data_IF_311479347570
#
_entry.id   IF_311479347570
#
_cell.length_a   1.000
_cell.length_b   1.000
_cell.length_c   1.000
_cell.angle_alpha   90.00
_cell.angle_beta   90.00
_cell.angle_gamma   90.00
#
_symmetry.space_group_name_H-M   'P 1'
#
loop_
_entity.id
_entity.type
_entity.pdbx_description
1 polymer ?
#
# COMPACT_ATOMS: atom_id res chain seq x y z
N UNK A 1 -12.73 -18.84 16.90
CA UNK A 1 -11.57 -18.60 15.94
C UNK A 1 -12.60 -18.89 14.34
N UNK A 2 -13.26 -19.71 14.06
CA UNK A 2 -14.12 -19.51 13.07
C UNK A 2 -14.91 -18.31 12.60
N UNK A 3 -15.56 -17.82 13.58
CA UNK A 3 -16.52 -16.88 13.89
C UNK A 3 -15.86 -15.57 13.11
N UNK A 4 -14.46 -15.41 13.84
CA UNK A 4 -13.71 -14.21 13.16
C UNK A 4 -13.02 -14.28 12.01
N UNK A 5 -12.45 -15.76 11.71
CA UNK A 5 -12.33 -15.63 10.23
C UNK A 5 -13.36 -15.64 9.32
N UNK A 6 -14.43 -15.73 9.93
CA UNK A 6 -15.93 -15.37 8.68
C UNK A 6 -15.98 -13.76 8.74
N UNK A 7 -15.61 -13.19 9.49
CA UNK A 7 -15.99 -11.78 9.84
C UNK A 7 -14.66 -11.23 8.81
N UNK A 8 -13.51 -11.07 9.44
CA UNK A 8 -12.46 -10.86 8.34
C UNK A 8 -13.00 -11.06 7.27
N UNK A 9 -12.76 -12.52 6.92
CA UNK A 9 -13.16 -12.82 5.49
C UNK A 9 -14.14 -11.75 4.62
N UNK A 10 -14.96 -11.71 5.08
CA UNK A 10 -16.63 -10.66 4.65
C UNK A 10 -16.47 -9.33 4.82
N UNK A 11 -14.82 -9.07 4.70
CA UNK A 11 -14.78 -7.45 4.71
C UNK A 11 -13.77 -7.61 4.09
N UNK A 12 -12.61 -8.07 4.15
CA UNK A 12 -10.81 -8.19 3.48
C UNK A 12 -11.19 -9.43 2.19
N UNK A 13 -11.83 -10.23 1.84
CA UNK A 13 -10.89 -11.58 1.16
C UNK A 13 -9.91 -12.19 1.77
N UNK A 14 -8.96 -11.86 3.38
CA UNK A 14 -8.60 -12.57 3.88
C UNK A 14 -8.75 -13.79 4.84
N UNK A 15 -8.29 -15.19 3.53
CA UNK A 15 -8.45 -15.98 4.46
C UNK A 15 -7.51 -16.53 5.76
N UNK A 16 -7.55 -16.94 6.72
CA UNK A 16 -6.90 -17.81 7.51
C UNK A 16 -7.05 -19.29 7.96
N UNK A 17 -6.79 -20.13 7.73
CA UNK A 17 -6.50 -21.57 7.88
C UNK A 17 -6.33 -21.87 9.61
N UNK A 18 -6.52 -22.99 10.11
CA UNK A 18 -6.35 -23.53 11.21
C UNK A 18 -5.05 -23.59 11.48
N UNK A 19 -3.95 -23.57 10.80
CA UNK A 19 -2.40 -23.28 11.17
C UNK A 19 -1.41 -21.97 10.96
N UNK A 20 -2.74 -21.13 10.75
CA UNK A 20 -2.43 -19.52 11.14
C UNK A 20 -3.53 -18.77 12.16
N UNK A 21 -4.03 -20.30 13.18
CA UNK A 21 -4.86 -19.44 14.18
C UNK A 21 -3.99 -19.07 15.31
N UNK A 22 -3.07 -19.24 15.74
CA UNK A 22 -2.08 -18.50 16.47
C UNK A 22 -1.78 -17.17 16.15
N UNK A 23 -1.61 -17.05 14.83
CA UNK A 23 -1.25 -15.47 14.41
C UNK A 23 -2.55 -14.72 14.76
N UNK A 24 -3.54 -15.49 14.09
CA UNK A 24 -5.30 -14.55 14.38
C UNK A 24 -5.22 -14.34 16.29
N UNK A 25 -5.23 -15.38 16.69
CA UNK A 25 -5.19 -15.21 18.21
C UNK A 25 -3.97 -14.40 18.47
N UNK A 26 -3.25 -14.12 18.29
CA UNK A 26 -2.08 -12.99 18.68
C UNK A 26 -2.89 -11.41 18.84
N UNK A 27 -2.92 -11.42 17.49
CA UNK A 27 -3.55 -9.87 16.76
C UNK A 27 -5.01 -9.62 17.16
N UNK A 28 -5.68 -10.59 17.65
CA UNK A 28 -6.97 -10.45 18.61
C UNK A 28 -6.48 -9.97 19.80
N UNK A 29 -5.45 -10.92 20.62
CA UNK A 29 -5.34 -10.20 22.06
C UNK A 29 -4.60 -8.95 22.03
N UNK A 30 -3.88 -8.82 20.98
CA UNK A 30 -2.55 -7.28 20.93
C UNK A 30 -4.14 -5.88 21.19
N UNK A 31 -4.75 -6.53 19.94
CA UNK A 31 -6.38 -5.22 19.87
C UNK A 31 -7.09 -5.47 21.12
N UNK A 32 -7.22 -6.57 22.01
CA UNK A 32 -8.02 -6.81 23.37
C UNK A 32 -6.96 -5.66 23.78
N UNK A 33 -5.95 -5.98 24.47
CA UNK A 33 -5.32 -5.58 25.34
C UNK A 33 -5.36 -3.62 24.80
N UNK A 34 -5.37 -3.44 23.98
CA UNK A 34 -5.43 -1.94 23.40
C UNK A 34 -7.00 -1.21 23.46
N UNK A 35 -7.83 -1.98 23.34
CA UNK A 35 -9.18 -1.48 23.75
C UNK A 35 -9.68 -2.04 25.20
N UNK A 36 -8.72 -2.35 25.77
CA UNK A 36 -9.14 -2.79 27.17
C UNK A 36 -10.33 -3.09 27.21
N UNK A 37 -10.50 -4.69 26.45
CA UNK A 37 -11.49 -5.70 26.61
C UNK A 37 -10.80 -6.41 27.71
N UNK A 38 -11.78 -7.18 28.22
CA UNK A 38 -11.21 -7.90 29.18
C UNK A 38 -12.01 -9.68 28.92
N UNK A 39 -11.95 -9.43 27.92
CA UNK A 39 -12.65 -11.53 27.08
C UNK A 39 -12.93 -10.90 25.57
N UNK A 40 -12.77 -12.34 25.18
CA UNK A 40 -12.75 -12.49 23.21
C UNK A 40 -14.51 -11.77 22.92
N UNK A 41 -15.38 -12.24 23.97
CA UNK A 41 -16.74 -11.77 23.85
C UNK A 41 -17.05 -10.67 23.44
N UNK A 42 -16.58 -9.78 24.62
CA UNK A 42 -16.79 -8.01 24.80
C UNK A 42 -15.98 -7.71 23.65
N UNK A 43 -14.65 -8.19 23.50
CA UNK A 43 -14.00 -7.50 22.29
C UNK A 43 -14.74 -7.82 21.16
N UNK A 44 -15.06 -8.79 20.62
CA UNK A 44 -15.85 -9.63 19.47
C UNK A 44 -17.18 -8.38 19.12
N UNK A 45 -18.07 -8.18 20.47
CA UNK A 45 -19.63 -7.00 20.58
C UNK A 45 -18.54 -6.00 20.16
N UNK A 46 -17.82 -5.54 20.75
CA UNK A 46 -17.20 -3.91 20.22
C UNK A 46 -16.94 -4.09 18.85
N UNK A 47 -15.95 -5.02 18.41
CA UNK A 47 -15.47 -4.89 16.75
C UNK A 47 -16.92 -5.22 15.37
N UNK A 48 -17.79 -5.91 16.42
CA UNK A 48 -19.07 -5.89 15.48
C UNK A 48 -19.61 -4.57 15.40
N UNK A 49 -19.95 -3.78 16.45
CA UNK A 49 -20.55 -2.35 16.57
C UNK A 49 -19.84 -1.00 15.93
N UNK A 50 -18.65 -1.26 15.46
CA UNK A 50 -17.43 -0.48 15.32
C UNK A 50 -17.12 0.65 15.86
N UNK A 51 -16.82 0.35 17.18
CA UNK A 51 -16.63 1.99 18.51
C UNK A 51 -15.43 2.13 18.29
N UNK A 52 -15.20 3.29 17.61
CA UNK A 52 -14.10 4.25 17.43
C UNK A 52 -13.89 3.70 16.38
N UNK A 53 -14.21 3.33 15.08
CA UNK A 53 -13.21 2.86 14.33
C UNK A 53 -12.67 1.22 14.67
N UNK A 54 -12.95 0.41 15.36
CA UNK A 54 -11.90 -0.81 15.96
C UNK A 54 -12.19 -1.96 14.49
N UNK A 55 -13.16 -1.60 13.77
CA UNK A 55 -12.94 -2.43 12.45
C UNK A 55 -11.83 -2.30 11.16
N UNK A 56 -11.49 -1.08 11.42
CA UNK A 56 -10.19 -0.41 10.48
C UNK A 56 -8.86 -0.70 11.52
N UNK A 57 -9.08 -0.43 12.85
CA UNK A 57 -7.40 -1.19 13.25
C UNK A 57 -8.05 -2.67 13.58
N UNK A 58 -8.37 -3.19 13.45
CA UNK A 58 -8.54 -4.61 13.39
C UNK A 58 -7.85 -5.37 12.56
N UNK A 59 -8.55 -4.56 11.00
CA UNK A 59 -8.17 -4.86 9.40
C UNK A 59 -6.21 -4.68 9.43
N UNK A 60 -5.90 -3.43 9.84
CA UNK A 60 -4.66 -2.61 10.05
C UNK A 60 -3.69 -3.87 10.71
N UNK A 61 -4.39 -4.47 11.47
CA UNK A 61 -3.43 -5.82 12.29
C UNK A 61 -2.96 -6.60 11.49
N UNK A 62 -3.70 -7.08 10.65
CA UNK A 62 -3.40 -8.18 9.55
C UNK A 62 -2.98 -7.97 8.64
N UNK A 63 -2.58 -6.65 7.77
CA UNK A 63 -1.92 -6.61 6.79
C UNK A 63 -0.34 -6.20 6.90
N UNK A 64 0.46 -6.54 6.01
CA UNK A 64 1.92 -6.80 5.93
C UNK A 64 2.28 -6.26 4.75
N UNK A 65 3.19 -4.84 5.04
CA UNK A 65 3.20 -3.51 4.46
C UNK A 65 5.00 -4.24 4.02
N UNK A 66 5.13 -5.17 3.21
CA UNK A 66 6.72 -4.91 3.22
C UNK A 66 6.49 -4.24 1.37
N UNK A 67 7.18 -3.56 1.27
CA UNK A 67 7.57 -2.79 -0.02
C UNK A 67 8.75 -2.49 -0.09
N UNK A 68 9.04 -1.89 -1.25
CA UNK A 68 10.28 -0.89 -1.39
C UNK A 68 10.31 -0.18 -3.17
N UNK A 69 11.16 0.35 -3.20
CA UNK A 69 10.87 1.12 -4.59
C UNK A 69 11.72 0.49 -5.43
N UNK A 70 11.06 0.51 -6.78
CA UNK A 70 11.20 -0.60 -7.66
C UNK A 70 11.64 -1.95 -7.47
N UNK A 71 10.68 -2.57 -6.81
CA UNK A 71 10.34 -4.01 -6.11
C UNK A 71 10.22 -4.60 -7.41
N UNK A 72 9.73 -4.55 -8.77
CA UNK A 72 9.31 -5.38 -9.36
C UNK A 72 9.04 -4.74 -10.59
N UNK A 73 11.17 -4.49 -10.93
CA UNK A 73 11.14 -3.44 -11.69
C UNK A 73 10.71 -3.81 -13.63
N UNK A 74 10.50 -5.84 -13.55
CA UNK A 74 9.97 -6.12 -14.87
C UNK A 74 8.39 -5.32 -15.14
N UNK A 75 7.35 -4.98 -13.91
CA UNK A 75 6.28 -4.29 -14.43
C UNK A 75 6.74 -3.34 -14.66
N UNK A 76 7.09 -2.78 -14.30
CA UNK A 76 7.65 -1.18 -14.54
C UNK A 76 8.05 -0.71 -16.29
N UNK A 77 9.35 -2.01 -16.55
CA UNK A 77 9.66 -1.97 -18.09
C UNK A 77 7.95 -2.22 -18.77
N UNK A 78 7.85 -3.87 -18.32
CA UNK A 78 6.14 -3.89 -19.16
C UNK A 78 5.36 -3.03 -19.41
N UNK A 79 5.03 -1.81 -18.55
CA UNK A 79 4.30 -0.54 -18.54
C UNK A 79 4.76 0.11 -19.54
N UNK A 80 6.25 0.60 -19.79
CA UNK A 80 6.68 1.66 -20.35
C UNK A 80 6.53 1.09 -22.04
N UNK A 81 7.23 -0.43 -22.07
CA UNK A 81 7.45 -0.94 -23.56
C UNK A 81 6.32 -1.66 -24.08
N UNK A 82 5.00 -1.64 -23.38
CA UNK A 82 4.29 -2.70 -24.39
C UNK A 82 2.88 -2.17 -24.04
N UNK A 83 2.54 -1.63 -22.24
CA UNK A 83 1.15 -1.54 -22.16
C UNK A 83 0.43 -0.11 -22.06
N UNK A 84 1.90 1.26 -22.15
CA UNK A 84 1.47 2.56 -22.54
C UNK A 84 1.23 2.63 -24.20
N UNK A 85 2.12 2.34 -25.36
CA UNK A 85 1.61 2.53 -26.41
C UNK A 85 0.22 1.77 -26.70
N UNK A 86 -0.12 0.95 -26.11
CA UNK A 86 -1.30 0.20 -26.37
C UNK A 86 -2.30 1.02 -25.95
N UNK A 87 -2.29 1.56 -24.56
CA UNK A 87 -3.42 2.56 -24.05
C UNK A 87 -3.38 3.77 -25.00
N UNK A 88 -2.60 4.26 -25.13
CA UNK A 88 -2.70 5.70 -25.35
C UNK A 88 -2.89 5.38 -26.84
N UNK A 89 -3.09 4.32 -28.03
CA UNK A 89 -3.85 4.40 -28.98
C UNK A 89 -5.21 4.41 -29.28
N UNK A 90 -5.59 3.60 -27.89
CA UNK A 90 -7.11 3.51 -27.69
C UNK A 90 -7.50 4.12 -27.01
N UNK A 91 -6.98 5.60 -26.63
CA UNK A 91 -8.04 6.12 -25.93
C UNK A 91 -8.74 7.49 -26.79
N UNK A 92 -9.75 8.07 -26.22
CA UNK A 92 -9.96 9.33 -26.84
C UNK A 92 -9.12 10.66 -26.32
N UNK A 93 -9.05 11.84 -26.96
CA UNK A 93 -7.42 12.49 -27.27
C UNK A 93 -8.33 13.93 -25.63
N UNK A 94 -7.55 14.18 -25.18
CA UNK A 94 -7.76 14.39 -24.06
C UNK A 94 -8.20 13.88 -22.76
N UNK A 95 -8.61 12.60 -22.58
CA UNK A 95 -8.53 12.22 -21.75
C UNK A 95 -7.16 11.81 -20.66
N UNK A 96 -7.20 11.91 -19.62
CA UNK A 96 -6.08 11.37 -18.56
C UNK A 96 -5.84 9.74 -18.52
N UNK A 97 -4.45 9.74 -18.59
CA UNK A 97 -3.59 8.33 -18.61
C UNK A 97 -3.71 8.15 -16.94
N UNK A 98 -4.91 6.99 -16.75
CA UNK A 98 -4.65 6.62 -15.22
C UNK A 98 -4.37 5.09 -15.15
N UNK A 99 -3.29 5.57 -14.03
CA UNK A 99 -3.03 4.35 -13.34
C UNK A 99 -2.92 3.68 -12.06
N UNK A 100 -3.61 2.34 -11.98
CA UNK A 100 -4.37 2.69 -10.64
C UNK A 100 -3.13 0.92 -9.70
N UNK A 101 -2.21 2.06 -8.93
CA UNK A 101 -1.69 1.06 -7.85
C UNK A 101 -2.39 0.36 -6.90
N UNK A 102 -2.87 -0.90 -6.52
CA UNK A 102 -3.57 -1.61 -5.70
C UNK A 102 -3.13 -3.05 -5.12
N UNK A 103 -2.56 -3.75 -4.68
CA UNK A 103 -2.49 -2.40 -2.72
C UNK A 103 -1.21 -1.84 -3.06
N UNK A 104 -1.13 -0.34 -2.66
CA UNK A 104 0.07 0.63 -2.72
C UNK A 104 0.78 0.56 -1.80
N UNK A 105 0.24 -0.09 -0.60
CA UNK A 105 1.45 0.02 1.00
C UNK A 105 1.68 1.18 1.07
N UNK A 106 2.90 1.68 1.48
CA UNK A 106 3.26 2.80 1.96
C UNK A 106 3.55 3.60 0.56
N UNK A 107 3.78 3.16 -0.20
CA UNK A 107 3.70 4.39 -1.89
C UNK A 107 4.07 3.95 -2.33
N UNK A 108 5.61 2.95 -2.00
CA UNK A 108 6.67 3.26 -3.00
C UNK A 108 6.53 2.36 -4.21
N UNK A 109 5.09 1.80 -4.36
CA UNK A 109 5.08 1.55 -5.84
C UNK A 109 4.63 2.81 -6.68
N UNK A 110 3.50 3.14 -6.36
CA UNK A 110 2.94 4.55 -7.25
C UNK A 110 3.74 5.20 -7.41
N UNK A 111 4.73 5.68 -5.99
CA UNK A 111 6.12 6.50 -6.58
C UNK A 111 7.79 6.01 -7.20
N UNK A 112 7.26 4.90 -7.19
CA UNK A 112 8.08 4.42 -8.25
C UNK A 112 7.81 4.07 -9.90
N UNK A 113 6.56 3.76 -9.95
CA UNK A 113 5.60 4.19 -11.43
C UNK A 113 5.43 5.83 -11.89
N UNK A 114 5.84 6.79 -11.30
CA UNK A 114 6.01 8.07 -11.56
C UNK A 114 7.82 8.19 -11.52
N UNK A 115 8.31 7.93 -10.95
CA UNK A 115 9.97 8.03 -10.93
C UNK A 115 10.02 7.52 -12.61
N UNK A 116 9.74 6.11 -12.52
CA UNK A 116 9.69 5.59 -13.77
C UNK A 116 9.62 5.89 -15.01
N UNK A 117 8.21 6.53 -15.19
CA UNK A 117 7.51 7.26 -16.42
C UNK A 117 8.58 8.33 -16.42
N UNK A 118 9.03 9.06 -15.36
CA UNK A 118 9.29 10.36 -15.69
C UNK A 118 11.32 10.24 -16.42
N UNK A 119 11.75 8.91 -15.75
CA UNK A 119 12.98 8.90 -16.08
C UNK A 119 13.24 7.87 -18.10
N UNK A 120 11.98 7.39 -17.85
CA UNK A 120 11.78 6.43 -19.00
C UNK A 120 11.18 7.04 -20.73
N UNK A 121 9.96 7.14 -19.98
CA UNK A 121 8.58 7.70 -20.69
C UNK A 121 9.09 9.30 -21.60
N UNK A 122 9.69 9.11 -22.99
CA UNK A 122 9.93 10.42 -23.36
C UNK A 122 9.04 11.28 -23.65
N UNK A 123 7.87 10.77 -23.78
CA UNK A 123 6.19 11.65 -24.27
C UNK A 123 5.57 11.82 -22.94
N UNK A 124 6.04 12.09 -21.97
CA UNK A 124 5.58 11.60 -20.45
C UNK A 124 4.32 13.34 -20.37
N UNK A 125 5.59 14.27 -20.95
CA UNK A 125 5.38 15.68 -20.73
C UNK A 125 3.79 15.90 -21.57
N UNK A 126 3.45 15.41 -23.13
CA UNK A 126 2.40 15.24 -23.46
C UNK A 126 1.08 14.59 -23.54
N UNK A 127 1.51 14.38 -22.19
CA UNK A 127 -0.18 13.63 -21.42
C UNK A 127 -0.46 13.48 -20.23
N UNK A 128 -1.71 14.26 -19.79
CA UNK A 128 -2.30 14.17 -18.18
C UNK A 128 -1.90 12.69 -18.31
N UNK A 129 -0.92 12.15 -16.83
CA UNK A 129 -0.87 11.08 -16.13
C UNK A 129 -1.38 11.31 -14.31
N UNK A 130 -2.31 10.56 -14.53
CA UNK A 130 -2.91 10.24 -12.89
C UNK A 130 -2.71 9.08 -12.52
N UNK A 131 -1.76 9.18 -11.02
CA UNK A 131 -1.41 7.63 -10.73
C UNK A 131 -2.65 7.85 -9.50
N UNK A 132 -3.18 6.67 -9.35
CA UNK A 132 -3.75 6.60 -7.77
C UNK A 132 -3.49 5.38 -7.36
N UNK A 133 -2.97 5.02 -6.20
CA UNK A 133 -2.71 4.46 -5.04
C UNK A 133 -4.10 4.27 -4.03
N UNK A 134 -4.15 3.00 -3.79
CA UNK A 134 -5.35 2.73 -3.22
C UNK A 134 -5.05 0.88 -2.09
N UNK A 135 -4.81 1.38 -0.82
CA UNK A 135 -4.95 -0.04 -0.02
C UNK A 135 -5.60 -0.10 1.01
N UNK A 136 -5.79 -1.60 1.71
CA UNK A 136 -6.63 -1.99 3.02
C UNK A 136 -5.76 -1.03 4.01
N UNK A 137 -5.01 -1.11 4.45
CA UNK A 137 -4.31 -0.47 5.53
C UNK A 137 -4.31 1.28 5.51
N UNK A 138 -4.82 1.93 6.18
CA UNK A 138 -5.08 3.17 6.35
C UNK A 138 -3.93 3.78 6.64
N UNK A 139 -3.31 3.08 7.45
CA UNK A 139 -1.66 3.73 7.98
C UNK A 139 -0.81 3.57 7.22
N UNK A 140 -0.72 2.69 5.85
CA UNK A 140 -0.18 2.61 4.93
C UNK A 140 -0.31 3.59 4.45
N UNK A 141 -1.57 3.85 3.45
CA UNK A 141 -1.82 5.11 3.34
C UNK A 141 -1.40 6.70 3.51
N UNK A 142 -2.01 6.73 5.03
CA UNK A 142 -1.35 7.72 5.74
C UNK A 142 0.38 7.61 5.70
N UNK A 143 1.33 6.87 5.68
CA UNK A 143 2.72 6.94 5.18
C UNK A 143 2.91 7.25 3.87
N UNK A 144 1.77 7.05 2.78
CA UNK A 144 2.24 6.78 1.32
C UNK A 144 1.85 8.55 1.38
N UNK A 145 1.10 8.90 2.07
CA UNK A 145 0.64 10.50 1.95
C UNK A 145 1.41 11.53 2.36
N UNK A 146 2.21 10.64 3.29
CA UNK A 146 3.44 11.68 4.15
C UNK A 146 5.00 11.72 2.93
N UNK A 147 4.83 10.83 2.06
CA UNK A 147 6.11 10.69 1.56
C UNK A 147 7.44 10.50 1.90
N UNK A 148 7.78 9.78 3.22
CA UNK A 148 8.64 10.17 3.59
C UNK A 148 9.12 8.32 3.74
N UNK A 149 10.50 8.28 3.51
CA UNK A 149 11.04 7.03 3.49
C UNK A 149 12.02 6.51 4.25
N UNK A 150 12.31 5.21 4.63
CA UNK A 150 13.53 5.38 5.30
C UNK A 150 14.51 4.19 4.49
N UNK A 151 15.59 4.57 4.49
CA UNK A 151 17.06 3.99 4.05
C UNK A 151 16.61 2.75 2.98
N UNK A 152 15.96 1.47 3.87
CA UNK A 152 15.79 -0.01 3.46
C UNK A 152 14.78 0.25 1.64
N UNK A 153 14.00 1.12 1.97
CA UNK A 153 12.97 1.44 1.03
C UNK A 153 13.57 1.78 -0.39
N UNK A 154 14.86 2.51 0.00
CA UNK A 154 15.71 3.19 -1.13
C UNK A 154 16.38 2.46 -2.15
N UNK A 155 16.88 0.97 -0.92
CA UNK A 155 18.17 0.24 -1.67
C UNK A 155 18.26 -0.38 -2.79
N UNK A 156 17.11 -0.20 -3.44
CA UNK A 156 16.94 -0.23 -5.25
C UNK A 156 17.38 0.95 -5.88
N UNK A 157 17.60 1.67 -5.40
CA UNK A 157 17.73 3.35 -6.56
C UNK A 157 18.72 3.44 -6.92
N UNK A 158 19.49 4.44 -7.78
CA UNK A 158 20.32 4.76 -7.47
C UNK A 158 20.99 5.73 -6.95
N UNK A 159 21.84 6.56 -6.89
CA UNK A 159 22.30 7.58 -6.12
C UNK A 159 21.73 8.60 -6.67
N UNK A 160 21.88 8.64 -8.13
CA UNK A 160 21.21 9.53 -9.24
C UNK A 160 19.76 10.13 -8.88
N UNK A 161 18.98 8.96 -9.06
CA UNK A 161 17.47 8.79 -8.91
C UNK A 161 17.13 9.82 -7.58
N UNK A 162 17.92 9.04 -6.44
CA UNK A 162 17.50 9.58 -4.80
C UNK A 162 18.19 10.66 -4.78
N UNK A 163 19.11 11.57 -5.45
CA UNK A 163 19.14 13.10 -5.45
C UNK A 163 18.74 13.64 -6.46
N UNK A 164 17.88 13.25 -7.02
CA UNK A 164 16.80 13.80 -8.10
C UNK A 164 15.73 14.03 -7.45
N UNK A 165 15.12 12.54 -6.69
CA UNK A 165 13.71 13.05 -6.09
C UNK A 165 13.33 12.91 -4.95
N UNK A 166 14.11 12.94 -3.52
CA UNK A 166 14.19 12.98 -2.91
C UNK A 166 15.13 14.16 -1.93
N UNK A 167 14.59 14.70 -0.68
CA UNK A 167 15.05 15.28 -0.27
C UNK A 167 15.44 14.85 1.09
N UNK A 168 16.67 14.86 1.63
CA UNK A 168 17.22 13.49 2.91
C UNK A 168 16.80 14.68 4.00
N UNK A 169 16.13 14.15 4.84
CA UNK A 169 15.38 15.17 6.21
C UNK A 169 16.26 14.29 7.34
N UNK A 170 17.22 13.16 7.76
CA UNK A 170 17.94 12.77 8.50
C UNK A 170 18.92 11.58 8.39
N UNK A 171 19.30 11.22 9.06
CA UNK A 171 20.38 9.99 8.36
C UNK A 171 19.82 9.31 7.68
N UNK A 172 18.58 8.55 8.41
CA UNK A 172 17.51 7.67 7.90
C UNK A 172 16.44 7.37 7.23
N UNK A 173 16.19 8.48 7.16
CA UNK A 173 14.83 9.12 6.54
C UNK A 173 15.21 10.27 5.28
N UNK A 174 14.53 9.88 3.81
CA UNK A 174 14.15 10.63 3.22
C UNK A 174 12.57 11.23 2.32
N UNK A 175 12.60 12.35 2.04
CA UNK A 175 11.06 12.57 1.24
C UNK A 175 11.18 12.81 0.25
N UNK A 176 10.12 12.32 -0.44
CA UNK A 176 9.96 12.24 -1.79
C UNK A 176 9.12 13.53 -2.42
#
# INVERSE_FOLDING_TARGET
>A
FSRLSDFLYRRTGMIFGESKRYYVERRVSDRMGATGATSFASYFARLRSDVNGEIEQFINAFTVNETYFYREDHQLRCLTNNLLGERIALRPRGEALRIWSAPCSTGEEPYSIAIWLLETWRDVDAYDVEIVGSDIDTRALKAAEAGVFGKRSLMRLSPQIVARYFTQLDEDRWRI
#
